data_IF_046778854320
#
_entry.id   IF_046778854320
#
_cell.length_a   1.000
_cell.length_b   1.000
_cell.length_c   1.000
_cell.angle_alpha   90.00
_cell.angle_beta   90.00
_cell.angle_gamma   90.00
#
_symmetry.space_group_name_H-M   'P 1'
#
loop_
_entity.id
_entity.type
_entity.pdbx_description
1 polymer ?
#
# COMPACT_ATOMS: atom_id res chain seq x y z
N UNK A 1 33.64 -11.60 24.30
CA UNK A 1 32.07 -12.01 25.47
C UNK A 1 32.03 -11.01 27.00
N UNK A 2 32.84 -10.61 27.13
CA UNK A 2 33.02 -9.89 28.37
C UNK A 2 32.95 -8.17 28.22
N UNK A 3 33.32 -7.55 27.26
CA UNK A 3 33.30 -6.46 27.02
C UNK A 3 31.58 -6.25 26.70
N UNK A 4 30.96 -6.75 26.33
CA UNK A 4 29.27 -6.66 26.45
C UNK A 4 28.90 -6.59 27.70
N UNK A 5 29.35 -7.91 28.73
CA UNK A 5 28.87 -7.57 30.12
C UNK A 5 28.67 -6.35 30.85
N UNK A 6 30.11 -5.76 30.39
CA UNK A 6 30.35 -4.99 31.31
C UNK A 6 30.02 -3.40 31.12
N UNK A 7 29.50 -3.30 29.55
CA UNK A 7 28.51 -2.25 28.96
C UNK A 7 27.50 -2.42 29.75
N UNK A 8 26.60 -3.28 29.79
CA UNK A 8 25.47 -3.99 29.96
C UNK A 8 25.42 -3.50 31.34
N UNK A 9 26.35 -3.73 31.81
CA UNK A 9 26.16 -3.72 33.83
C UNK A 9 26.70 -1.96 33.87
N UNK A 10 27.56 -1.46 33.52
CA UNK A 10 27.09 -0.12 33.12
C UNK A 10 26.30 0.79 32.54
N UNK A 11 25.33 0.20 31.83
CA UNK A 11 23.90 0.91 31.02
C UNK A 11 22.87 0.84 32.29
N UNK A 12 23.26 -0.44 32.78
CA UNK A 12 22.15 -0.78 34.03
C UNK A 12 21.96 0.20 35.40
N UNK A 13 23.01 0.46 36.11
CA UNK A 13 24.17 0.94 36.95
C UNK A 13 23.46 2.45 36.99
N UNK A 14 24.08 2.94 35.89
CA UNK A 14 23.69 4.08 35.22
C UNK A 14 21.71 4.42 34.88
N UNK A 15 21.36 3.61 34.17
CA UNK A 15 19.74 3.24 34.14
C UNK A 15 19.30 3.54 35.58
N UNK A 16 19.79 3.16 36.24
CA UNK A 16 18.99 2.66 38.16
C UNK A 16 19.38 4.10 38.89
N UNK A 17 20.58 4.52 38.98
CA UNK A 17 20.95 5.61 39.51
C UNK A 17 20.22 7.06 39.52
N UNK A 18 19.64 7.56 38.35
CA UNK A 18 18.60 8.57 37.92
C UNK A 18 17.51 8.23 38.76
N UNK A 19 16.96 9.54 39.29
CA UNK A 19 15.80 9.37 40.26
C UNK A 19 14.32 9.55 39.73
N UNK A 20 14.60 9.91 38.24
CA UNK A 20 13.47 9.67 37.09
C UNK A 20 12.97 8.41 36.49
N UNK A 21 14.34 8.04 36.50
CA UNK A 21 13.87 6.47 35.94
C UNK A 21 13.58 5.27 37.17
N UNK A 22 13.65 5.57 38.49
CA UNK A 22 13.12 5.19 39.68
C UNK A 22 11.84 4.88 39.65
N UNK A 23 11.52 6.84 40.17
CA UNK A 23 10.22 6.71 39.83
C UNK A 23 9.02 6.50 38.92
N UNK A 24 9.79 6.35 37.55
CA UNK A 24 9.02 5.60 36.48
C UNK A 24 9.10 4.56 36.54
N UNK A 25 9.65 3.40 36.85
CA UNK A 25 9.97 1.93 37.41
C UNK A 25 8.76 1.81 38.31
N UNK A 26 8.53 2.37 39.62
CA UNK A 26 7.40 2.21 40.73
C UNK A 26 6.14 2.83 40.48
N UNK A 27 6.09 3.81 39.67
CA UNK A 27 4.68 4.11 38.50
C UNK A 27 4.81 2.94 37.47
N UNK A 28 5.34 2.16 36.75
CA UNK A 28 5.08 1.25 35.92
C UNK A 28 4.82 -0.32 36.52
N UNK A 29 5.39 0.07 37.91
CA UNK A 29 5.13 -1.38 38.45
C UNK A 29 3.73 -1.41 39.39
N UNK A 30 3.54 -0.10 39.41
CA UNK A 30 1.99 0.42 40.31
C UNK A 30 0.84 0.55 39.20
N UNK A 31 1.28 0.58 37.84
CA UNK A 31 0.11 0.88 36.90
C UNK A 31 0.15 -0.24 35.77
N UNK A 32 1.06 -1.60 35.66
CA UNK A 32 1.41 -2.19 35.09
C UNK A 32 -0.01 -3.10 34.54
N UNK A 33 -1.34 -2.83 35.39
CA UNK A 33 -2.38 -3.65 34.45
C UNK A 33 -2.88 -2.49 33.35
N UNK A 34 -2.78 -0.88 34.04
CA UNK A 34 -3.27 0.58 32.70
C UNK A 34 -2.37 0.47 31.71
N UNK A 35 -1.28 -0.07 32.03
CA UNK A 35 -0.27 -0.23 30.83
C UNK A 35 -0.57 -1.38 30.00
N UNK A 36 -0.56 -2.50 30.27
CA UNK A 36 -1.22 -3.63 29.39
C UNK A 36 -2.39 -3.44 28.77
N UNK A 37 -3.26 -2.80 29.25
CA UNK A 37 -4.57 -2.65 28.76
C UNK A 37 -4.39 -1.24 28.11
N UNK A 38 -3.80 -0.36 28.18
CA UNK A 38 -3.64 0.83 27.04
C UNK A 38 -2.74 0.17 25.81
N UNK A 39 -1.74 -0.32 26.22
CA UNK A 39 -1.23 -1.22 24.85
C UNK A 39 -1.50 -2.13 24.22
N UNK A 40 -2.84 -2.85 24.82
CA UNK A 40 -3.36 -3.41 23.66
C UNK A 40 -4.75 -3.04 23.48
N UNK A 41 -5.55 -1.70 24.40
CA UNK A 41 -5.94 -0.67 23.23
C UNK A 41 -5.39 -0.48 22.19
N UNK A 42 -4.31 0.50 21.78
CA UNK A 42 -3.62 1.03 20.84
C UNK A 42 -3.11 -0.06 19.75
N UNK A 43 -2.98 -1.58 20.22
CA UNK A 43 -2.78 -2.70 18.85
C UNK A 43 -4.06 -2.68 18.42
N UNK A 44 -5.34 -2.32 19.40
CA UNK A 44 -6.29 -3.05 18.80
C UNK A 44 -6.99 -1.72 18.08
N UNK A 45 -6.50 -0.65 18.03
CA UNK A 45 -6.34 0.71 17.18
C UNK A 45 -5.71 0.57 16.00
N UNK A 46 -4.64 0.41 16.30
CA UNK A 46 -3.42 0.25 14.81
C UNK A 46 -4.09 -0.84 13.75
N UNK A 47 -4.80 -2.15 14.30
CA UNK A 47 -5.31 -3.06 13.29
C UNK A 47 -6.67 -2.54 12.93
N UNK A 48 -7.75 -2.01 13.81
CA UNK A 48 -8.70 -1.29 13.15
C UNK A 48 -8.36 -0.75 12.05
N UNK A 49 -7.53 0.45 12.14
CA UNK A 49 -7.22 1.57 11.45
C UNK A 49 -6.54 1.28 10.04
N UNK A 50 -5.61 0.15 10.35
CA UNK A 50 -5.16 -0.73 9.18
C UNK A 50 -6.09 -1.24 8.61
N UNK A 51 -7.34 -1.68 8.60
CA UNK A 51 -8.09 -2.56 8.60
C UNK A 51 -9.73 -1.48 7.62
N UNK A 52 -9.29 -0.33 8.25
CA UNK A 52 -10.31 0.44 7.87
C UNK A 52 -9.69 1.98 6.24
N UNK A 53 -8.53 2.55 7.42
CA UNK A 53 -7.72 3.18 6.32
C UNK A 53 -6.76 2.44 5.05
N UNK A 54 -6.96 1.39 5.41
CA UNK A 54 -6.29 0.58 3.82
C UNK A 54 -6.79 1.07 2.47
N UNK A 55 -8.12 0.09 2.83
CA UNK A 55 -8.97 0.33 1.77
C UNK A 55 -9.69 1.25 0.79
N UNK A 56 -9.78 2.66 2.08
CA UNK A 56 -10.18 3.99 1.78
C UNK A 56 -8.69 4.72 0.87
N UNK A 57 -7.84 4.75 1.15
CA UNK A 57 -6.47 5.26 1.19
C UNK A 57 -6.31 4.57 -0.55
N UNK A 58 -6.37 3.21 -0.31
CA UNK A 58 -6.34 2.58 -1.42
C UNK A 58 -6.86 3.06 -2.97
N UNK A 59 -8.60 3.47 -2.85
CA UNK A 59 -9.04 4.16 -3.84
C UNK A 59 -8.89 5.45 -3.67
N UNK A 60 -8.60 6.08 -2.84
CA UNK A 60 -8.39 7.63 -2.66
C UNK A 60 -7.12 8.07 -3.42
N UNK A 61 -5.60 7.07 -3.41
CA UNK A 61 -4.71 7.37 -4.28
C UNK A 61 -4.76 6.83 -5.63
N UNK A 62 -5.72 5.80 -6.24
CA UNK A 62 -6.02 5.86 -7.48
C UNK A 62 -6.59 6.69 -7.46
N UNK A 63 -7.74 7.69 -7.43
CA UNK A 63 -7.85 8.75 -7.81
C UNK A 63 -7.32 9.98 -7.63
N UNK A 64 -6.25 10.14 -7.16
CA UNK A 64 -5.11 11.63 -6.52
C UNK A 64 -4.34 10.98 -7.98
N UNK A 65 -3.94 9.50 -8.57
CA UNK A 65 -3.18 9.42 -9.70
C UNK A 65 -3.64 9.50 -11.39
N UNK A 66 -5.44 9.69 -11.34
CA UNK A 66 -6.00 10.12 -12.37
C UNK A 66 -5.61 9.01 -13.46
N UNK A 67 -6.15 7.52 -12.70
CA UNK A 67 -6.30 6.11 -13.25
C UNK A 67 -7.10 6.34 -13.96
N UNK A 68 -8.92 6.79 -13.83
CA UNK A 68 -9.95 7.28 -14.60
C UNK A 68 -9.40 8.11 -15.60
N UNK A 69 -8.44 9.11 -16.38
CA UNK A 69 -8.29 9.85 -17.31
C UNK A 69 -7.34 9.19 -18.19
N UNK A 70 -6.25 8.15 -17.24
CA UNK A 70 -5.35 7.57 -17.83
C UNK A 70 -5.57 6.52 -18.63
N UNK A 71 -6.74 5.74 -18.05
CA UNK A 71 -7.22 4.29 -18.71
C UNK A 71 -8.03 4.64 -19.70
N UNK A 72 -8.85 5.95 -19.74
CA UNK A 72 -9.93 6.65 -20.89
C UNK A 72 -8.64 6.73 -21.74
N UNK A 73 -7.87 7.31 -21.63
CA UNK A 73 -6.98 7.85 -22.76
C UNK A 73 -6.41 6.77 -23.62
N UNK A 74 -6.08 6.28 -22.75
CA UNK A 74 -5.15 4.99 -23.38
C UNK A 74 -6.82 3.80 -24.27
N UNK A 75 -7.07 3.78 -23.77
CA UNK A 75 -8.53 2.90 -24.48
C UNK A 75 -8.98 3.55 -25.69
N UNK A 76 -9.31 5.22 -25.69
CA UNK A 76 -9.48 5.62 -27.08
C UNK A 76 -8.47 5.56 -28.03
N UNK A 77 -6.64 5.38 -26.89
CA UNK A 77 -6.14 5.36 -27.91
C UNK A 77 -6.03 3.69 -28.93
N UNK A 78 -6.10 2.89 -28.09
CA UNK A 78 -6.37 1.37 -28.29
C UNK A 78 -7.52 1.29 -29.69
N UNK A 79 -8.44 1.87 -29.63
CA UNK A 79 -10.03 1.91 -30.44
C UNK A 79 -9.87 2.81 -31.33
N UNK A 80 -8.53 3.53 -31.77
CA UNK A 80 -8.54 4.72 -32.94
C UNK A 80 -8.00 3.75 -34.17
N UNK A 81 -9.03 4.11 -35.08
CA UNK A 81 -8.74 3.90 -36.56
C UNK A 81 -6.88 4.10 -36.79
N UNK A 82 -6.23 3.03 -37.43
CA UNK A 82 -4.69 3.06 -37.67
C UNK A 82 -4.62 2.91 -39.40
N UNK A 83 -5.56 2.37 -39.86
CA UNK A 83 -5.79 1.88 -41.12
C UNK A 83 -4.50 1.56 -41.86
N UNK A 84 -3.50 2.79 -42.86
CA UNK A 84 -2.56 2.71 -43.26
C UNK A 84 -1.47 2.04 -42.32
N UNK A 85 -1.02 2.56 -41.27
CA UNK A 85 -0.36 1.97 -40.12
C UNK A 85 -0.60 0.34 -39.97
N UNK A 86 -1.22 -0.27 -40.20
CA UNK A 86 -1.23 -1.93 -39.92
C UNK A 86 -0.47 -2.70 -40.97
N UNK A 87 -0.58 -2.61 -41.86
CA UNK A 87 0.66 -2.45 -42.98
C UNK A 87 1.99 -2.66 -42.76
N UNK A 88 2.44 -1.86 -41.45
CA UNK A 88 3.69 -1.93 -40.97
C UNK A 88 3.93 -3.00 -39.63
N UNK A 89 5.03 -3.57 -39.68
CA UNK A 89 5.09 -4.93 -39.02
C UNK A 89 5.69 -4.05 -37.82
N UNK A 90 6.49 -3.18 -37.98
CA UNK A 90 6.85 -2.59 -36.99
C UNK A 90 5.91 -1.79 -35.82
N UNK A 91 4.99 -1.19 -36.80
CA UNK A 91 3.53 -0.82 -36.25
C UNK A 91 2.73 -1.58 -34.72
N UNK A 92 2.60 -2.95 -35.80
CA UNK A 92 1.75 -4.17 -35.27
C UNK A 92 2.71 -4.53 -33.69
N UNK A 93 3.51 -4.91 -33.76
CA UNK A 93 4.67 -5.24 -32.65
C UNK A 93 4.29 -4.37 -31.76
N UNK A 94 4.65 -3.49 -32.02
CA UNK A 94 4.24 -1.98 -30.84
C UNK A 94 2.96 -1.53 -30.48
N UNK A 95 1.91 -1.74 -31.28
CA UNK A 95 1.00 -1.79 -30.83
C UNK A 95 0.41 -2.82 -29.88
N UNK A 96 0.81 -4.46 -29.99
CA UNK A 96 0.57 -5.49 -28.90
C UNK A 96 0.98 -5.32 -28.20
N UNK A 97 2.52 -4.47 -27.76
CA UNK A 97 3.01 -4.45 -26.48
C UNK A 97 2.26 -3.26 -26.07
N UNK A 98 1.61 -2.43 -26.16
CA UNK A 98 1.10 -0.85 -25.85
C UNK A 98 -0.18 -2.01 -25.26
N UNK A 99 -1.17 -2.55 -26.31
CA UNK A 99 -2.60 -3.55 -25.82
C UNK A 99 -1.72 -4.23 -24.34
N UNK A 100 -0.59 -4.69 -24.26
CA UNK A 100 -0.29 -5.66 -23.00
C UNK A 100 0.31 -4.67 -22.02
N UNK A 101 0.91 -3.68 -22.15
CA UNK A 101 1.22 -2.76 -21.03
C UNK A 101 -0.25 -2.40 -20.47
N UNK A 102 -1.39 -1.95 -21.10
CA UNK A 102 -2.63 -1.08 -20.90
C UNK A 102 -3.65 -2.26 -20.01
N UNK A 103 -3.03 -3.92 -20.85
CA UNK A 103 -4.00 -4.84 -20.06
C UNK A 103 -3.48 -4.99 -18.59
N UNK A 104 -1.89 -4.81 -18.63
CA UNK A 104 -1.25 -4.99 -17.03
C UNK A 104 -1.47 -3.57 -16.24
N UNK A 105 -2.03 -2.69 -16.78
CA UNK A 105 -2.20 -1.51 -15.82
C UNK A 105 -3.59 -1.36 -15.31
N UNK A 106 -4.87 -2.15 -16.38
CA UNK A 106 -5.61 -2.30 -15.97
C UNK A 106 -5.85 -3.37 -14.80
N UNK A 107 -5.03 -4.42 -14.95
CA UNK A 107 -5.45 -5.76 -13.62
C UNK A 107 -5.01 -4.72 -12.43
N UNK A 108 -3.48 -4.07 -12.90
CA UNK A 108 -3.51 -3.17 -11.62
C UNK A 108 -4.23 -2.27 -10.72
N UNK A 109 -5.20 -1.36 -11.67
CA UNK A 109 -6.62 -0.58 -11.25
C UNK A 109 -7.43 -1.47 -10.89
N UNK A 110 -7.81 -2.73 -11.07
CA UNK A 110 -8.69 -3.57 -10.56
C UNK A 110 -8.06 -4.49 -9.59
N UNK A 111 -7.16 -4.03 -9.01
CA UNK A 111 -6.35 -4.69 -7.58
C UNK A 111 -6.89 -4.26 -6.59
N UNK A 112 -7.41 -4.76 -5.71
CA UNK A 112 -7.73 -4.40 -4.26
C UNK A 112 -6.39 -3.85 -3.45
N UNK A 113 -6.89 -3.74 -2.14
CA UNK A 113 -5.24 -3.39 -1.36
C UNK A 113 -4.97 -4.76 -0.79
N UNK A 114 -5.65 -5.59 -1.30
CA UNK A 114 -4.89 -7.21 -0.68
C UNK A 114 -4.42 -7.70 -2.30
N UNK A 115 -4.25 -6.89 -2.83
CA UNK A 115 -3.41 -7.60 -4.52
C UNK A 115 -4.46 -8.09 -5.37
N UNK A 116 -5.99 -8.70 -4.95
CA UNK A 116 -6.30 -9.31 -5.81
C UNK A 116 -7.46 -8.58 -6.59
N UNK A 117 -7.85 -9.13 -7.95
CA UNK A 117 -8.43 -8.33 -8.88
C UNK A 117 -9.60 -8.84 -7.88
N UNK A 118 -10.29 -7.22 -8.23
CA UNK A 118 -11.99 -7.11 -7.70
C UNK A 118 -13.18 -7.12 -8.55
N UNK A 119 -13.53 -8.40 -8.48
CA UNK A 119 -14.74 -8.11 -9.42
C UNK A 119 -16.15 -7.20 -9.58
N UNK A 120 -15.65 -6.36 -8.56
CA UNK A 120 -16.79 -5.51 -8.51
C UNK A 120 -15.94 -3.92 -8.68
N UNK A 121 -15.12 -3.51 -9.07
CA UNK A 121 -14.02 -3.13 -9.43
C UNK A 121 -14.86 -1.86 -10.64
N UNK A 122 -14.72 -0.73 -10.31
CA UNK A 122 -14.99 0.69 -11.14
C UNK A 122 -14.53 0.33 -12.41
N UNK A 123 -13.38 0.01 -12.16
CA UNK A 123 -12.31 -0.04 -13.59
C UNK A 123 -12.97 -1.15 -14.55
N UNK A 124 -14.06 -2.05 -14.27
CA UNK A 124 -14.06 -3.11 -15.15
C UNK A 124 -15.20 -2.46 -16.81
N UNK A 125 -15.27 -1.22 -16.20
CA UNK A 125 -15.89 -0.51 -17.54
C UNK A 125 -14.57 -0.17 -18.87
N UNK A 126 -13.28 -0.81 -18.38
CA UNK A 126 -12.32 -0.68 -19.10
C UNK A 126 -11.91 -1.89 -20.37
N UNK A 127 -12.26 -2.59 -19.62
CA UNK A 127 -12.47 -4.28 -20.12
C UNK A 127 -12.85 -4.47 -21.64
N UNK A 128 -13.99 -3.77 -21.62
CA UNK A 128 -14.51 -4.02 -23.10
C UNK A 128 -13.98 -2.81 -23.51
N UNK A 129 -12.99 -3.30 -24.74
CA UNK A 129 -12.58 -2.59 -25.93
C UNK A 129 -13.41 -2.92 -27.30
N UNK A 130 -14.07 -2.20 -27.62
CA UNK A 130 -14.63 -2.10 -29.07
C UNK A 130 -13.71 -1.61 -29.95
N UNK A 131 -12.90 -2.39 -30.75
CA UNK A 131 -12.13 -2.46 -31.89
C UNK A 131 -13.14 -2.25 -33.36
N UNK A 132 -13.63 -1.49 -33.47
CA UNK A 132 -14.60 -0.93 -34.76
C UNK A 132 -14.11 -1.48 -35.73
#
# INVERSE_FOLDING_TARGET
MEYISIAVESLFTTAFSNPWTLDLLSYMRLNVLAIFTAVVISILLMTLFNKIISPYFHEYYKRLLFYDDALQHLKDVLEMDYDVLWNQPEFCLAFLKFHEAYQTFLAVARSDSSGRISKVSRYNKYTVIDMH
#
